data_IF_186267511749
#
_entry.id   IF_186267511749
#
_cell.length_a   1.000
_cell.length_b   1.000
_cell.length_c   1.000
_cell.angle_alpha   90.00
_cell.angle_beta   90.00
_cell.angle_gamma   90.00
#
_symmetry.space_group_name_H-M   'P 1'
#
loop_
_entity.id
_entity.type
_entity.pdbx_description
1 polymer ?
#
# COMPACT_ATOMS: atom_id res chain seq x y z
N UNK A 1 -7.74 -1.91 0.65
CA UNK A 1 -6.31 -2.35 0.03
C UNK A 1 -5.82 -3.23 0.41
N UNK A 2 -5.35 -4.68 -0.11
CA UNK A 2 -4.42 -4.94 0.14
C UNK A 2 -3.54 -5.41 -0.83
N UNK A 3 -2.18 -5.53 -0.19
CA UNK A 3 -0.90 -5.62 -1.02
C UNK A 3 0.19 -6.50 -0.39
N UNK A 4 0.76 -7.20 -0.77
CA UNK A 4 1.97 -7.90 -0.09
C UNK A 4 3.33 -7.87 -0.80
N UNK A 5 4.32 -8.04 0.15
CA UNK A 5 5.47 -7.76 -0.38
C UNK A 5 6.18 -9.32 0.51
N UNK A 6 6.69 -10.05 -0.46
CA UNK A 6 7.15 -11.38 -0.02
C UNK A 6 8.44 -11.31 -0.15
N UNK A 7 8.88 -11.37 0.99
CA UNK A 7 10.67 -11.66 1.38
C UNK A 7 11.74 -12.88 1.72
N UNK A 8 12.77 -12.45 2.17
CA UNK A 8 13.68 -13.62 2.79
C UNK A 8 13.24 -13.65 4.28
N UNK A 9 12.98 -14.14 5.33
CA UNK A 9 12.96 -14.54 6.56
C UNK A 9 14.03 -12.93 7.30
N UNK A 10 15.11 -13.29 6.52
CA UNK A 10 16.13 -12.21 7.37
C UNK A 10 15.78 -10.80 7.03
N UNK A 11 15.40 -10.41 5.77
CA UNK A 11 15.11 -8.98 5.32
C UNK A 11 13.95 -8.46 6.19
N UNK A 12 12.66 -9.63 6.55
CA UNK A 12 11.87 -8.88 7.67
C UNK A 12 12.39 -9.00 8.68
N UNK A 13 13.27 -9.72 9.24
CA UNK A 13 13.83 -9.29 10.63
C UNK A 13 14.67 -8.13 10.43
N UNK A 14 15.32 -7.58 9.86
CA UNK A 14 15.95 -6.61 10.02
C UNK A 14 14.66 -5.40 9.92
N UNK A 15 13.97 -5.25 8.95
CA UNK A 15 12.33 -4.40 9.40
C UNK A 15 12.11 -4.61 10.44
N UNK A 16 11.40 -5.60 10.94
CA UNK A 16 10.64 -5.63 12.57
C UNK A 16 11.88 -5.32 13.62
N UNK A 17 13.18 -5.12 13.61
CA UNK A 17 14.09 -5.02 14.77
C UNK A 17 14.53 -3.55 14.27
N UNK A 18 14.62 -2.67 13.20
CA UNK A 18 14.71 -1.59 12.86
C UNK A 18 15.35 -1.12 13.02
N UNK A 19 16.53 -1.99 12.57
CA UNK A 19 18.07 -2.08 12.40
C UNK A 19 18.66 -1.51 11.02
N UNK A 20 17.56 -1.20 9.95
CA UNK A 20 17.52 -1.16 8.50
C UNK A 20 18.51 0.52 8.53
N UNK A 21 19.81 0.85 7.63
CA UNK A 21 20.74 1.88 7.49
C UNK A 21 19.62 3.05 7.02
N UNK A 22 18.90 2.81 6.32
CA UNK A 22 17.83 3.93 6.03
C UNK A 22 16.91 4.57 6.97
N UNK A 23 16.97 4.08 7.79
CA UNK A 23 15.90 4.38 8.77
C UNK A 23 14.57 2.92 9.16
N UNK A 24 13.87 3.40 9.36
CA UNK A 24 12.38 3.33 9.56
C UNK A 24 11.49 2.57 8.50
N UNK A 25 11.56 1.24 7.87
CA UNK A 25 11.20 1.04 6.68
C UNK A 25 9.48 1.59 6.33
N UNK A 26 8.84 1.16 7.73
CA UNK A 26 7.40 1.23 7.93
C UNK A 26 6.62 2.42 8.05
N UNK A 27 7.28 3.72 8.48
CA UNK A 27 7.33 4.71 8.42
C UNK A 27 7.41 5.29 7.27
N UNK A 28 8.70 5.16 6.97
CA UNK A 28 8.69 5.73 5.45
C UNK A 28 7.96 5.37 4.18
N UNK A 29 7.49 3.89 4.02
CA UNK A 29 6.64 3.57 3.34
C UNK A 29 5.09 4.08 3.22
N UNK A 30 4.88 3.92 5.13
CA UNK A 30 3.44 4.62 5.12
C UNK A 30 3.41 6.18 4.84
N UNK A 31 4.42 7.00 4.46
CA UNK A 31 4.28 8.53 4.09
C UNK A 31 4.05 8.71 2.89
N UNK A 32 4.89 7.44 2.51
CA UNK A 32 5.38 7.38 0.57
C UNK A 32 3.87 7.23 0.04
N UNK A 33 3.04 5.84 1.19
CA UNK A 33 1.85 5.82 0.38
C UNK A 33 1.30 6.88 0.56
N UNK A 34 0.61 7.56 2.20
CA UNK A 34 -0.25 8.64 1.99
C UNK A 34 0.05 9.83 0.88
N UNK A 35 1.43 10.34 0.70
CA UNK A 35 1.38 11.28 -0.52
C UNK A 35 1.13 10.52 -1.79
N UNK A 36 1.53 9.53 -1.99
CA UNK A 36 0.63 9.08 -3.32
C UNK A 36 -0.75 9.11 -3.62
N UNK A 37 -1.72 8.49 -2.64
CA UNK A 37 -2.98 8.87 -2.26
C UNK A 37 -3.47 10.34 -2.86
N UNK A 38 -2.57 11.12 -2.70
CA UNK A 38 -2.80 12.70 -2.57
C UNK A 38 -2.52 13.14 -3.86
N UNK A 39 -1.40 11.95 -4.40
CA UNK A 39 -1.32 12.82 -6.18
C UNK A 39 -1.73 11.63 -7.23
N UNK A 40 -2.45 10.71 -6.99
CA UNK A 40 -3.20 9.91 -7.34
C UNK A 40 -3.70 10.54 -9.04
N UNK A 41 -3.78 11.49 -9.20
CA UNK A 41 -3.67 12.40 -10.51
C UNK A 41 -2.92 12.58 -10.94
N UNK A 42 -2.30 12.76 -10.45
CA UNK A 42 -0.87 13.27 -11.53
C UNK A 42 0.05 12.15 -12.23
N UNK A 43 -0.47 11.00 -11.89
CA UNK A 43 -0.19 9.86 -12.04
C UNK A 43 -0.61 8.77 -12.21
N UNK A 44 -1.97 8.73 -12.82
CA UNK A 44 -3.27 8.24 -13.35
C UNK A 44 -3.76 9.27 -14.39
N UNK A 45 -3.73 9.23 -15.73
CA UNK A 45 -3.61 10.13 -16.87
C UNK A 45 -5.69 10.99 -16.27
N UNK A 46 -6.55 9.81 -16.27
CA UNK A 46 -7.59 10.43 -16.62
C UNK A 46 -8.17 10.07 -15.15
N UNK A 47 -7.67 9.96 -13.68
CA UNK A 47 -8.13 10.60 -12.79
C UNK A 47 -8.28 11.81 -12.56
N UNK A 48 -9.17 12.47 -11.62
CA UNK A 48 -9.22 13.79 -10.93
C UNK A 48 -8.47 14.18 -9.83
N UNK A 49 -7.88 15.34 -9.67
CA UNK A 49 -8.31 15.42 -8.00
C UNK A 49 -9.19 15.60 -7.41
N UNK A 50 -8.97 14.98 -5.99
CA UNK A 50 -10.15 14.50 -5.04
C UNK A 50 -9.49 15.21 -3.83
N UNK A 51 -10.26 15.73 -2.83
CA UNK A 51 -10.21 16.26 -1.97
C UNK A 51 -10.31 15.27 -0.80
N UNK A 52 -9.42 14.10 -0.40
CA UNK A 52 -9.71 13.32 0.63
C UNK A 52 -9.16 13.41 1.88
N UNK A 53 -10.53 13.21 2.60
CA UNK A 53 -10.44 13.22 3.99
C UNK A 53 -10.38 12.76 4.60
N UNK A 54 -9.94 11.23 4.33
CA UNK A 54 -9.26 10.40 5.17
C UNK A 54 -8.29 9.25 4.30
N UNK A 55 -6.70 8.78 4.33
CA UNK A 55 -5.92 8.55 4.19
C UNK A 55 -5.46 7.24 4.67
N UNK A 56 -5.33 6.24 5.25
CA UNK A 56 -5.04 5.36 5.69
C UNK A 56 -4.00 4.11 5.18
N UNK A 57 -2.61 3.68 5.61
CA UNK A 57 -1.64 3.37 5.02
C UNK A 57 -1.27 2.51 6.35
N UNK A 58 -1.85 1.28 6.30
CA UNK A 58 -1.14 0.27 7.48
C UNK A 58 -0.44 -0.95 6.84
N UNK A 59 0.78 -1.31 7.49
CA UNK A 59 1.53 -1.95 7.35
C UNK A 59 1.74 -3.43 8.42
N UNK A 60 1.89 -4.22 8.44
CA UNK A 60 1.95 -5.15 9.02
C UNK A 60 2.97 -6.65 8.80
N UNK A 61 3.69 -6.65 9.43
CA UNK A 61 4.77 -8.00 9.17
C UNK A 61 3.98 -9.19 10.28
N UNK A 62 4.07 -10.19 8.70
CA UNK A 62 3.58 -11.78 8.86
C UNK A 62 4.51 -12.52 8.95
N UNK A 63 5.57 -12.81 9.58
CA UNK A 63 6.37 -13.53 9.95
C UNK A 63 6.53 -15.39 9.69
N UNK A 64 5.44 -15.54 9.76
CA UNK A 64 4.53 -16.79 9.20
C UNK A 64 5.13 -17.45 7.84
N UNK A 65 4.91 -15.83 7.31
CA UNK A 65 4.27 -16.11 5.66
C UNK A 65 5.93 -15.32 5.14
N UNK A 66 7.05 -14.82 5.86
CA UNK A 66 8.04 -13.76 5.25
C UNK A 66 7.75 -12.53 4.59
N UNK A 67 6.48 -12.43 5.01
CA UNK A 67 5.44 -11.09 4.02
C UNK A 67 5.68 -9.77 5.01
N UNK A 68 5.52 -8.80 4.41
CA UNK A 68 4.57 -7.54 4.94
C UNK A 68 2.91 -7.45 3.82
N UNK A 69 2.38 -7.17 4.80
CA UNK A 69 0.95 -7.01 4.84
C UNK A 69 0.81 -5.34 4.67
N UNK A 70 0.39 -4.90 3.26
CA UNK A 70 -0.10 -3.30 3.01
C UNK A 70 -1.85 -3.21 2.91
N UNK A 71 -2.25 -2.30 4.00
CA UNK A 71 -4.03 -2.21 4.02
C UNK A 71 -3.72 -0.79 4.01
N UNK A 72 -4.67 -0.53 2.48
CA UNK A 72 -5.07 1.05 2.22
C UNK A 72 -6.22 1.40 2.54
N UNK A 73 -6.81 2.54 3.46
CA UNK A 73 -7.94 3.09 2.94
C UNK A 73 -7.78 4.78 2.81
N UNK A 74 -8.74 5.10 1.85
CA UNK A 74 -9.03 6.38 1.34
C UNK A 74 -10.27 6.42 1.72
N UNK A 75 -10.83 7.68 1.92
CA UNK A 75 -12.51 8.46 2.03
C UNK A 75 -12.69 9.26 1.70
N UNK A 76 -13.75 10.26 1.25
CA UNK A 76 -14.08 11.32 0.52
C UNK A 76 -15.44 11.70 1.10
N UNK A 77 -15.45 13.08 1.19
CA UNK A 77 -16.67 13.02 1.55
C UNK A 77 -17.55 13.50 -0.03
N UNK A 78 -18.61 12.61 -0.30
CA UNK A 78 -19.32 12.57 -1.11
C UNK A 78 -19.33 11.22 -1.93
N UNK A 79 -19.85 11.33 -2.97
CA UNK A 79 -20.02 10.13 -3.76
C UNK A 79 -18.89 9.91 -4.81
N UNK A 80 -17.80 9.98 -5.18
CA UNK A 80 -17.20 9.95 -6.01
C UNK A 80 -16.59 8.51 -5.26
N UNK A 81 -16.13 7.83 -5.70
CA UNK A 81 -15.53 6.79 -5.58
C UNK A 81 -13.63 6.57 -5.23
N UNK A 82 -13.08 5.86 -4.72
CA UNK A 82 -11.35 6.55 -4.53
C UNK A 82 -11.02 5.32 -4.38
N UNK A 83 -10.99 4.06 -5.28
CA UNK A 83 -10.37 3.19 -5.16
C UNK A 83 -9.41 3.52 -5.87
N UNK A 84 -9.05 4.39 -6.64
CA UNK A 84 -7.51 4.06 -7.49
C UNK A 84 -6.39 5.34 -6.55
N UNK A 85 -7.18 5.95 -5.70
CA UNK A 85 -6.13 6.43 -4.68
C UNK A 85 -5.86 5.78 -3.58
N UNK A 86 -6.73 4.69 -3.38
CA UNK A 86 -6.50 3.42 -2.24
C UNK A 86 -4.89 2.40 -2.83
N UNK A 87 -5.44 1.96 -4.00
CA UNK A 87 -4.46 1.41 -4.96
C UNK A 87 -3.08 1.60 -5.04
N UNK A 88 -3.50 3.05 -5.69
CA UNK A 88 -1.77 3.88 -5.68
C UNK A 88 -1.17 4.02 -4.38
N UNK A 89 -2.01 4.19 -3.07
CA UNK A 89 -1.09 4.09 -2.03
C UNK A 89 -0.49 3.05 -1.69
N UNK A 90 -0.84 1.70 -1.63
CA UNK A 90 -0.39 0.50 -1.38
C UNK A 90 0.49 -0.27 -2.21
N UNK A 91 0.32 0.77 -3.96
CA UNK A 91 1.21 0.56 -4.67
C UNK A 91 2.93 1.18 -4.32
N UNK A 92 2.50 1.93 -3.70
CA UNK A 92 3.78 3.05 -3.47
C UNK A 92 4.33 3.07 -2.31
N UNK A 93 3.47 2.68 -1.34
CA UNK A 93 4.58 2.10 -0.38
C UNK A 93 5.13 0.92 -0.21
N UNK A 94 4.72 -0.20 -1.07
CA UNK A 94 4.82 -1.47 -1.53
C UNK A 94 6.28 -0.82 -2.46
N UNK A 95 6.45 -0.22 -3.10
CA UNK A 95 7.32 0.39 -3.98
C UNK A 95 8.93 0.68 -3.06
N UNK A 96 8.38 1.47 -2.04
CA UNK A 96 8.88 2.18 -0.89
C UNK A 96 9.79 1.60 -0.22
N UNK A 97 9.05 0.34 0.35
CA UNK A 97 9.84 -1.07 0.64
C UNK A 97 10.55 -1.91 0.17
N UNK A 98 10.20 -1.99 -1.03
CA UNK A 98 10.91 -2.76 -2.35
C UNK A 98 12.87 -2.01 -2.29
N UNK A 99 12.40 -0.58 -2.47
CA UNK A 99 13.62 0.38 -2.79
C UNK A 99 14.53 0.43 -1.30
N UNK A 100 13.91 0.40 -0.46
CA UNK A 100 14.31 0.57 0.89
C UNK A 100 15.33 -0.77 1.13
N UNK A 101 14.83 -1.97 1.05
CA UNK A 101 15.49 -3.28 0.86
C UNK A 101 16.55 -4.07 -0.12
N UNK A 102 16.18 -3.08 -1.33
CA UNK A 102 16.82 -3.98 -2.55
C UNK A 102 18.32 -4.02 -2.14
N UNK A 103 19.33 -3.62 -1.52
CA UNK A 103 20.37 -3.93 -1.38
C UNK A 103 20.77 -4.77 -0.59
N UNK A 104 19.92 -5.46 0.68
CA UNK A 104 19.74 -6.02 0.99
C UNK A 104 18.94 -7.61 0.48
N UNK A 105 18.00 -7.49 -0.45
CA UNK A 105 17.08 -8.65 -1.22
C UNK A 105 16.74 -7.85 -2.74
N UNK A 106 17.51 -8.47 -3.41
CA UNK A 106 16.55 -7.76 -4.68
C UNK A 106 15.52 -8.56 -5.46
N UNK A 107 15.39 -9.43 -5.20
CA UNK A 107 14.07 -10.50 -5.41
C UNK A 107 12.75 -10.71 -4.81
N UNK A 108 12.79 -9.61 -4.12
CA UNK A 108 11.45 -9.61 -3.35
C UNK A 108 10.24 -9.43 -4.31
N UNK A 109 9.38 -9.90 -4.22
CA UNK A 109 8.22 -10.12 -4.47
C UNK A 109 6.92 -9.14 -4.55
N UNK A 110 5.99 -8.18 -5.37
CA UNK A 110 5.19 -7.45 -4.54
C UNK A 110 3.85 -8.12 -5.49
N UNK A 111 2.94 -8.93 -5.22
CA UNK A 111 1.86 -9.26 -5.43
C UNK A 111 0.71 -9.11 -4.80
N UNK A 112 -0.68 -9.45 -5.06
CA UNK A 112 -1.76 -9.47 -4.74
C UNK A 112 -2.74 -7.92 -4.61
N UNK A 113 -1.90 -7.26 -5.42
CA UNK A 113 -2.97 -5.45 -5.98
C UNK A 113 -4.04 -5.87 -5.82
N UNK A 114 -4.89 -5.61 -5.07
CA UNK A 114 -6.29 -5.53 -5.61
C UNK A 114 -7.01 -4.99 -4.67
N UNK A 115 -8.41 -4.47 -4.68
CA UNK A 115 -9.35 -4.09 -4.46
C UNK A 115 -10.20 -4.78 -3.59
N UNK A 116 -10.23 -4.63 -2.04
CA UNK A 116 -11.10 -5.36 -1.40
C UNK A 116 -12.49 -5.28 -1.06
N UNK A 117 -12.96 -3.70 -1.03
CA UNK A 117 -14.46 -3.31 -1.18
C UNK A 117 -13.92 -1.83 -1.52
N UNK A 118 -15.19 -1.43 -1.92
CA UNK A 118 -15.78 0.01 -1.92
C UNK A 118 -17.05 0.25 -1.78
N UNK A 119 -17.27 1.17 -1.46
CA UNK A 119 -18.75 1.94 -1.61
C UNK A 119 -19.28 3.53 -2.60
N UNK A 120 -19.71 3.47 -2.56
CA UNK A 120 -20.37 4.57 -3.30
C UNK A 120 -19.27 4.95 -5.08
N UNK A 121 -19.39 6.15 -5.87
CA UNK A 121 -19.35 5.82 -7.35
C UNK A 121 -20.41 5.58 -8.04
N UNK A 122 -19.71 5.69 -9.21
CA UNK A 122 -20.69 5.27 -10.35
C UNK A 122 -21.16 3.67 -10.63
N UNK A 123 -19.86 2.42 -9.75
CA UNK A 123 -20.36 1.72 -10.09
C UNK A 123 -20.76 0.76 -8.61
N UNK A 124 -21.27 1.45 -7.92
CA UNK A 124 -21.99 1.34 -6.62
C UNK A 124 -20.88 0.70 -5.94
N UNK A 125 -21.41 -0.09 -4.90
CA UNK A 125 -20.51 -1.00 -4.16
C UNK A 125 -20.21 -2.11 -4.79
N UNK A 126 -18.42 -2.61 -3.99
CA UNK A 126 -17.91 -4.00 -4.39
C UNK A 126 -17.28 -4.42 -3.10
N UNK A 127 -17.61 -5.59 -2.92
CA UNK A 127 -16.58 -6.22 -1.87
C UNK A 127 -16.04 -7.80 -2.61
N UNK A 128 -14.70 -7.68 -2.34
CA UNK A 128 -13.67 -8.68 -2.47
C UNK A 128 -14.21 -9.81 -2.28
N UNK A 129 -14.14 -11.18 -2.44
CA UNK A 129 -14.22 -12.57 -2.17
C UNK A 129 -12.87 -12.62 -1.30
N UNK A 130 -12.81 -13.52 0.04
CA UNK A 130 -11.46 -13.60 0.50
C UNK A 130 -10.90 -14.34 -0.12
N UNK A 131 -9.62 -14.13 0.07
CA UNK A 131 -8.66 -14.78 -0.59
C UNK A 131 -7.27 -14.69 0.65
N UNK A 132 -6.30 -15.74 0.70
CA UNK A 132 -4.78 -15.92 1.45
C UNK A 132 -3.97 -16.14 0.78
#
# INVERSE_FOLDING_TARGET
MLFRSLMQPETLQMIMEGSHHKGDVFATARIAGIQAAKRTWELIPLCHPLMLSKVEVNLEAEPDHSRVRITTLCRLTGKTGVEMEALTAASVAALTIYDMCKAVQKDIVIDQLRLISKSGGKSGDFQAVAHD
#
